data_IF_401248655287
#
_entry.id   IF_401248655287
#
_cell.length_a   1.000
_cell.length_b   1.000
_cell.length_c   1.000
_cell.angle_alpha   90.00
_cell.angle_beta   90.00
_cell.angle_gamma   90.00
#
_symmetry.space_group_name_H-M   'P 1'
#
loop_
_entity.id
_entity.type
_entity.pdbx_description
1 polymer ?
#
# COMPACT_ATOMS: atom_id res chain seq x y z
N UNK A 1 2.82 1.85 8.56
CA UNK A 1 2.17 1.16 7.71
C UNK A 1 3.55 0.52 7.04
N UNK A 2 4.72 1.36 6.57
CA UNK A 2 5.79 0.71 5.92
C UNK A 2 6.51 -0.22 6.07
N UNK A 3 7.18 -0.39 7.74
CA UNK A 3 7.76 -0.98 8.83
C UNK A 3 7.37 -2.53 8.58
N UNK A 4 5.77 -2.34 9.02
CA UNK A 4 5.22 -3.68 8.52
C UNK A 4 5.27 -4.46 7.02
N UNK A 5 5.09 -3.85 5.96
CA UNK A 5 5.58 -3.82 4.70
C UNK A 5 6.87 -4.16 4.76
N UNK A 6 8.16 -4.02 5.45
CA UNK A 6 9.20 -4.46 5.12
C UNK A 6 9.96 -5.71 5.92
N UNK A 7 9.46 -5.76 7.18
CA UNK A 7 9.78 -6.95 8.26
C UNK A 7 9.46 -8.14 7.40
N UNK A 8 10.74 -8.69 8.38
CA UNK A 8 11.21 -10.11 7.86
C UNK A 8 9.77 -11.37 8.02
N UNK A 9 9.41 -10.84 9.43
CA UNK A 9 8.15 -11.28 9.96
C UNK A 9 6.83 -11.71 9.14
N UNK A 10 6.91 -10.60 8.07
CA UNK A 10 5.74 -10.93 7.24
C UNK A 10 5.90 -11.44 6.07
N UNK A 11 6.94 -11.84 5.43
CA UNK A 11 7.34 -12.64 4.52
C UNK A 11 5.99 -14.18 4.61
N UNK A 12 5.95 -14.76 5.41
CA UNK A 12 5.10 -15.62 5.42
C UNK A 12 3.44 -15.41 5.04
N UNK A 13 3.03 -14.81 5.61
CA UNK A 13 1.58 -14.07 5.51
C UNK A 13 1.39 -13.30 3.95
N UNK A 14 2.45 -12.67 3.58
CA UNK A 14 2.90 -11.77 2.71
C UNK A 14 2.45 -13.26 1.44
N UNK A 15 3.30 -14.43 1.12
CA UNK A 15 2.95 -15.24 0.47
C UNK A 15 2.04 -16.01 0.36
N UNK A 16 1.29 -16.25 1.87
CA UNK A 16 -0.13 -16.58 1.92
C UNK A 16 -1.19 -16.36 1.24
N UNK A 17 -1.23 -14.33 1.32
CA UNK A 17 -2.22 -13.37 0.85
C UNK A 17 -2.27 -13.10 -0.83
N UNK A 18 -0.84 -13.13 -1.57
CA UNK A 18 -0.70 -13.38 -2.56
C UNK A 18 -1.24 -14.59 -3.27
N UNK A 19 -1.09 -16.07 -2.89
CA UNK A 19 -1.80 -17.00 -3.15
C UNK A 19 -2.83 -17.05 -2.70
N UNK A 20 -3.92 -16.64 -1.72
CA UNK A 20 -5.33 -16.54 -1.56
C UNK A 20 -5.54 -15.17 -3.07
N UNK A 21 -4.83 -14.48 -3.13
CA UNK A 21 -5.51 -13.35 -4.11
C UNK A 21 -5.38 -14.16 -5.89
N UNK A 22 -4.59 -15.22 -5.96
CA UNK A 22 -4.50 -15.43 -7.30
C UNK A 22 -5.53 -16.74 -7.21
N UNK A 23 -5.54 -17.24 -6.54
CA UNK A 23 -6.44 -18.28 -6.15
C UNK A 23 -7.38 -18.20 -5.16
N UNK A 24 -8.42 -17.71 -5.29
CA UNK A 24 -9.52 -17.07 -3.81
C UNK A 24 -10.01 -18.85 -3.24
N UNK A 25 -10.04 -18.82 -1.85
CA UNK A 25 -10.69 -19.73 -1.05
C UNK A 25 -11.86 -19.19 -0.11
N UNK A 26 -12.32 -20.05 0.63
CA UNK A 26 -12.65 -19.14 1.75
C UNK A 26 -12.08 -18.59 2.63
N UNK A 27 -10.19 -18.77 2.68
CA UNK A 27 -9.24 -18.13 3.44
C UNK A 27 -9.10 -16.87 3.15
N UNK A 28 -9.31 -16.69 2.17
CA UNK A 28 -9.73 -14.86 1.19
C UNK A 28 -10.44 -14.42 1.96
N UNK A 29 -12.14 -14.98 1.78
CA UNK A 29 -13.35 -14.25 2.17
C UNK A 29 -12.80 -13.78 3.53
N UNK A 30 -12.81 -14.76 4.14
CA UNK A 30 -12.17 -14.57 5.78
C UNK A 30 -11.00 -13.39 6.43
N UNK A 31 -9.87 -13.11 5.42
CA UNK A 31 -9.40 -12.18 5.81
C UNK A 31 -9.48 -11.01 5.25
N UNK A 32 -9.96 -11.11 3.70
CA UNK A 32 -10.85 -9.58 3.02
C UNK A 32 -11.64 -9.27 4.46
N UNK A 33 -12.88 -9.89 4.99
CA UNK A 33 -13.75 -9.35 5.66
C UNK A 33 -13.10 -8.74 7.29
N UNK A 34 -12.04 -9.59 7.65
CA UNK A 34 -12.09 -9.46 9.00
C UNK A 34 -10.83 -8.59 9.04
N UNK A 35 -9.80 -7.86 7.98
CA UNK A 35 -8.87 -7.42 8.02
C UNK A 35 -8.30 -6.52 6.59
N UNK A 36 -8.89 -6.89 5.31
CA UNK A 36 -7.94 -5.79 4.13
C UNK A 36 -9.47 -5.22 4.08
N UNK A 37 -10.65 -5.28 4.06
CA UNK A 37 -12.13 -4.22 3.94
C UNK A 37 -11.76 -3.42 4.82
N UNK A 38 -11.43 -3.69 6.25
CA UNK A 38 -11.52 -2.25 7.38
C UNK A 38 -10.35 -1.27 7.06
N UNK A 39 -9.03 -2.22 6.49
CA UNK A 39 -7.75 -0.99 6.40
C UNK A 39 -8.05 -0.41 5.04
N UNK A 40 -8.73 -1.03 4.30
CA UNK A 40 -9.22 -0.40 2.54
C UNK A 40 -10.19 0.78 2.91
N UNK A 41 -11.02 0.55 3.75
CA UNK A 41 -12.50 1.52 3.99
C UNK A 41 -11.70 2.79 4.90
N UNK A 42 -10.88 2.33 5.70
CA UNK A 42 -9.81 3.81 6.55
C UNK A 42 -9.02 4.64 6.02
N UNK A 43 -8.14 3.53 4.56
CA UNK A 43 -7.44 4.22 3.63
C UNK A 43 -8.14 5.51 2.59
N UNK A 44 -9.98 4.99 2.02
CA UNK A 44 -10.54 5.41 1.76
C UNK A 44 -11.08 6.59 2.16
N UNK A 45 -11.37 6.64 3.25
CA UNK A 45 -11.66 7.81 4.23
C UNK A 45 -10.65 9.16 4.18
N UNK A 46 -9.36 8.48 4.47
CA UNK A 46 -8.20 9.62 4.75
C UNK A 46 -8.14 9.97 3.37
N UNK A 47 -7.93 9.30 2.13
CA UNK A 47 -7.68 9.60 0.61
C UNK A 47 -8.72 10.92 0.37
N UNK A 48 -10.21 10.84 0.68
CA UNK A 48 -11.43 11.52 0.31
C UNK A 48 -11.02 12.84 1.30
N UNK A 49 -10.53 12.60 2.73
CA UNK A 49 -10.08 13.46 3.31
C UNK A 49 -9.33 14.88 2.77
N UNK A 50 -8.19 13.76 2.15
CA UNK A 50 -7.20 14.52 1.80
C UNK A 50 -8.11 15.82 0.19
N UNK A 51 -8.64 14.34 -0.43
CA UNK A 51 -9.06 15.25 -2.25
C UNK A 51 -10.34 16.29 -1.98
N UNK A 52 -10.97 15.89 -0.60
CA UNK A 52 -12.22 16.85 -0.43
C UNK A 52 -13.54 15.94 -1.16
N UNK A 53 -13.25 14.98 -1.43
CA UNK A 53 -13.93 14.23 -2.16
C UNK A 53 -14.84 13.17 -0.98
N UNK A 54 -16.16 12.65 -1.47
CA UNK A 54 -16.43 11.07 -0.94
C UNK A 54 -15.99 10.48 -0.78
N UNK A 55 -15.66 9.43 -0.10
CA UNK A 55 -14.67 8.07 0.61
C UNK A 55 -15.44 7.06 -0.31
N UNK A 56 -16.58 7.69 -1.15
CA UNK A 56 -17.24 6.29 -1.59
C UNK A 56 -16.96 6.42 -3.08
N UNK A 57 -16.75 7.16 -3.80
CA UNK A 57 -16.59 7.80 -5.15
C UNK A 57 -15.80 6.35 -5.45
N UNK A 58 -15.74 6.59 -6.87
CA UNK A 58 -14.70 5.55 -7.81
C UNK A 58 -13.56 6.16 -8.06
N UNK A 59 -13.01 7.72 -7.85
CA UNK A 59 -12.29 8.39 -7.83
C UNK A 59 -10.96 8.07 -6.70
N UNK A 60 -11.83 8.02 -5.22
CA UNK A 60 -11.32 7.95 -3.87
C UNK A 60 -10.48 6.65 -3.82
N UNK A 61 -11.42 5.33 -4.33
CA UNK A 61 -11.23 4.50 -4.44
C UNK A 61 -10.00 4.08 -5.33
N UNK A 62 -9.85 4.48 -6.68
CA UNK A 62 -8.72 3.75 -7.05
C UNK A 62 -7.57 4.70 -6.81
N UNK A 63 -7.08 5.48 -6.08
CA UNK A 63 -6.44 6.75 -5.26
C UNK A 63 -5.73 5.74 -4.50
N UNK A 64 -6.69 5.12 -3.49
CA UNK A 64 -6.48 4.21 -2.48
C UNK A 64 -5.92 3.42 -2.82
N UNK A 65 -6.34 2.38 -3.85
CA UNK A 65 -5.78 1.33 -4.23
C UNK A 65 -3.84 1.30 -5.26
N UNK A 66 -4.24 2.87 -5.27
CA UNK A 66 -2.88 3.42 -6.09
C UNK A 66 -1.90 3.14 -5.09
N UNK A 67 -2.30 4.25 -4.08
CA UNK A 67 -1.12 4.11 -2.56
C UNK A 67 -0.81 3.35 -1.78
N UNK A 68 -2.12 2.34 -1.88
CA UNK A 68 -1.91 1.02 -1.23
C UNK A 68 -0.98 0.19 -1.94
N UNK A 69 -0.93 -0.21 -3.04
CA UNK A 69 -0.02 -0.81 -3.91
C UNK A 69 1.66 -0.33 -3.88
N UNK A 70 1.97 0.96 -3.52
CA UNK A 70 2.92 1.70 -4.00
C UNK A 70 3.94 1.38 -2.93
N UNK A 71 3.12 0.81 -2.06
CA UNK A 71 3.94 0.57 -0.26
C UNK A 71 4.06 -0.67 -0.88
N UNK A 72 2.88 -1.83 -1.52
CA UNK A 72 2.84 -3.08 -0.82
C UNK A 72 4.09 -3.63 -1.92
N UNK A 73 4.19 -2.82 -3.13
CA UNK A 73 5.64 -3.71 -4.13
C UNK A 73 6.85 -3.89 -3.77
N UNK A 74 7.43 -3.41 -2.43
CA UNK A 74 8.35 -3.16 -1.57
C UNK A 74 8.14 -4.46 -1.06
N UNK A 75 7.02 -5.27 -0.96
CA UNK A 75 6.96 -6.64 -0.46
C UNK A 75 7.13 -7.85 -1.36
N UNK A 76 5.72 -7.52 -2.40
CA UNK A 76 5.92 -8.37 -3.35
C UNK A 76 7.29 -8.50 -4.39
N UNK A 77 7.56 -7.43 -4.89
CA UNK A 77 8.84 -7.80 -5.62
C UNK A 77 10.05 -7.51 -4.30
N UNK A 78 9.99 -7.59 -3.61
CA UNK A 78 11.55 -7.92 -2.82
C UNK A 78 12.73 -8.42 -3.57
N UNK A 79 12.63 -9.31 -3.58
CA UNK A 79 13.62 -9.66 -4.66
C UNK A 79 14.56 -8.77 -5.66
N UNK A 80 13.66 -8.19 -6.17
CA UNK A 80 13.91 -7.21 -7.30
C UNK A 80 14.21 -5.93 -7.17
N UNK A 81 13.47 -5.50 -5.89
CA UNK A 81 14.37 -4.42 -5.01
C UNK A 81 15.33 -4.22 -4.36
N UNK A 82 15.53 -5.65 -3.99
CA UNK A 82 16.79 -5.19 -3.28
C UNK A 82 17.65 -5.44 -4.45
N UNK A 83 17.57 -6.18 -5.11
CA UNK A 83 18.78 -6.49 -6.34
C UNK A 83 19.27 -5.14 -7.07
N UNK A 84 17.92 -4.61 -7.40
CA UNK A 84 18.08 -3.69 -8.22
C UNK A 84 18.70 -1.84 -7.68
N UNK A 85 18.44 -1.37 -6.06
CA UNK A 85 18.84 -1.39 -4.97
C UNK A 85 20.22 -1.18 -4.76
N UNK A 86 20.93 -2.61 -4.68
CA UNK A 86 21.96 -2.92 -4.34
C UNK A 86 21.78 -2.97 -2.89
N UNK A 87 20.79 -3.51 -2.31
CA UNK A 87 20.57 -3.78 -0.57
C UNK A 87 20.61 -5.21 -0.73
N UNK A 88 21.14 -5.32 0.92
CA UNK A 88 21.14 -6.82 1.64
C UNK A 88 19.67 -7.22 2.35
N UNK A 89 19.11 -6.29 2.55
CA UNK A 89 17.80 -6.15 3.28
C UNK A 89 17.16 -4.79 3.54
N UNK A 90 16.12 -4.67 3.94
CA UNK A 90 14.97 -3.60 4.31
C UNK A 90 15.81 -3.04 5.98
N UNK A 91 16.80 -2.50 6.09
CA UNK A 91 17.51 -2.33 7.02
C UNK A 91 17.06 -0.69 7.72
N UNK A 92 17.57 -0.09 9.00
CA UNK A 92 16.63 0.91 9.49
C UNK A 92 17.05 2.33 8.94
N UNK A 93 17.87 2.38 7.82
CA UNK A 93 17.86 3.05 7.08
C UNK A 93 16.92 2.99 5.76
N UNK A 94 16.87 2.17 5.30
CA UNK A 94 16.23 1.42 4.01
C UNK A 94 14.63 1.48 4.97
N UNK A 95 14.45 1.31 5.59
CA UNK A 95 12.73 1.60 6.06
C UNK A 95 12.47 3.18 5.91
N UNK A 96 13.24 4.13 6.25
CA UNK A 96 13.30 5.69 6.84
C UNK A 96 13.05 6.26 5.15
N UNK A 97 13.62 5.46 4.44
CA UNK A 97 14.00 6.30 2.78
C UNK A 97 12.40 5.86 2.47
N UNK A 98 11.71 4.74 2.71
CA UNK A 98 10.63 3.96 2.05
C UNK A 98 9.32 4.70 2.81
N UNK A 99 9.78 5.23 4.30
CA UNK A 99 8.78 6.05 4.84
C UNK A 99 8.74 7.58 4.66
N UNK A 100 9.99 7.57 4.15
CA UNK A 100 9.84 9.54 2.79
C UNK A 100 9.31 9.56 1.95
N UNK A 101 9.57 8.40 0.77
CA UNK A 101 9.17 8.32 -0.13
C UNK A 101 7.29 7.51 0.05
N UNK A 102 6.75 7.36 1.03
CA UNK A 102 5.10 6.90 1.15
C UNK A 102 5.13 8.65 1.80
N UNK A 103 5.22 9.19 2.40
CA UNK A 103 5.19 10.74 2.58
C UNK A 103 4.76 11.60 1.17
N UNK A 104 5.70 11.45 0.29
CA UNK A 104 6.12 12.15 -0.54
C UNK A 104 4.74 11.67 -1.65
N UNK A 105 4.57 10.49 -1.64
CA UNK A 105 3.43 9.64 -2.33
C UNK A 105 2.05 10.13 -2.02
N UNK A 106 1.81 10.50 -0.90
CA UNK A 106 0.53 11.17 -0.31
C UNK A 106 0.21 12.56 -0.14
N UNK A 107 1.96 13.22 -0.03
CA UNK A 107 1.89 14.93 -1.02
C UNK A 107 0.97 14.67 -2.03
N UNK A 108 1.56 14.11 -2.90
CA UNK A 108 0.99 13.98 -4.65
C UNK A 108 -0.55 13.58 -4.75
N UNK A 109 -0.92 12.75 -4.07
CA UNK A 109 -2.62 12.99 -3.75
C UNK A 109 -3.25 13.93 -3.41
N UNK A 110 -2.71 15.27 -2.39
CA UNK A 110 -3.41 16.49 -2.53
C UNK A 110 -3.81 16.57 -4.09
N UNK A 111 -5.08 17.61 -4.46
CA UNK A 111 -5.36 18.14 -5.53
C UNK A 111 -3.95 18.97 -6.27
N UNK A 112 -4.15 18.62 -7.57
CA UNK A 112 -3.25 18.92 -8.86
C UNK A 112 -3.55 20.59 -8.48
N UNK A 113 -2.47 21.32 -8.31
CA UNK A 113 -2.07 22.94 -8.54
C UNK A 113 -2.16 23.25 -9.76
N UNK A 114 -1.81 22.83 -10.60
CA UNK A 114 -2.71 23.49 -11.92
C UNK A 114 -3.96 22.10 -12.77
N UNK A 115 -4.84 22.99 -13.01
CA UNK A 115 -6.29 22.41 -13.47
C UNK A 115 -7.32 23.47 -13.97
N UNK A 116 -7.21 24.73 -13.48
CA UNK A 116 -7.86 26.10 -13.69
C UNK A 116 -7.53 26.77 -14.60
N UNK A 117 -7.98 26.06 -16.34
CA UNK A 117 -7.95 26.94 -17.20
C UNK A 117 -9.59 26.77 -18.16
#
# INVERSE_FOLDING_TARGET
MVTLFVAKESEPWARFLIREQMEPTEAFKRVYQGIMRPMIEMGRRLVGAILGEDPASEHVRLRTFNLVGSILIFRFARATVLAQMEWDTFGPKQVELLRGLAAELVDVIGPSKGGAA
#
